data_IF_727473105616
#
_entry.id   IF_727473105616
#
_cell.length_a   1.000
_cell.length_b   1.000
_cell.length_c   1.000
_cell.angle_alpha   90.00
_cell.angle_beta   90.00
_cell.angle_gamma   90.00
#
_symmetry.space_group_name_H-M   'P 1'
#
loop_
_entity.id
_entity.type
_entity.pdbx_description
1 polymer ?
#
# COMPACT_ATOMS: atom_id res chain seq x y z
N UNK A 1 12.74 -60.85 15.84
CA UNK A 1 11.50 -60.19 15.73
C UNK A 1 11.33 -59.29 16.69
N UNK A 2 11.72 -57.96 16.45
CA UNK A 2 11.21 -56.94 15.34
C UNK A 2 11.95 -55.74 15.16
N UNK A 3 12.90 -55.07 14.66
CA UNK A 3 13.55 -54.19 14.25
C UNK A 3 12.99 -53.70 12.67
N UNK A 4 12.03 -52.58 13.06
CA UNK A 4 11.59 -51.61 11.64
C UNK A 4 10.05 -51.11 11.65
N UNK A 5 9.97 -50.24 12.72
CA UNK A 5 8.86 -49.27 12.31
C UNK A 5 8.78 -47.65 12.37
N UNK A 6 10.14 -47.23 12.57
CA UNK A 6 9.79 -46.12 13.48
C UNK A 6 10.85 -44.72 11.86
N UNK A 7 10.87 -45.24 11.02
CA UNK A 7 11.25 -45.08 9.66
C UNK A 7 10.03 -44.33 8.68
N UNK A 8 8.79 -44.56 9.32
CA UNK A 8 7.50 -44.20 8.26
C UNK A 8 6.73 -42.82 8.46
N UNK A 9 7.47 -42.03 9.54
CA UNK A 9 6.75 -41.04 9.89
C UNK A 9 7.30 -39.60 9.73
N UNK A 10 8.43 -39.80 9.62
CA UNK A 10 9.23 -38.18 9.48
C UNK A 10 8.83 -37.67 7.72
N UNK A 11 8.56 -38.09 6.86
CA UNK A 11 8.06 -37.22 6.00
C UNK A 11 7.06 -36.57 5.90
N UNK A 12 5.75 -37.16 6.94
CA UNK A 12 4.80 -36.85 6.77
C UNK A 12 4.77 -35.80 7.84
N UNK A 13 5.12 -35.81 8.91
CA UNK A 13 5.66 -34.58 9.98
C UNK A 13 6.01 -33.36 9.14
N UNK A 14 6.97 -33.46 8.29
CA UNK A 14 7.81 -32.58 7.29
C UNK A 14 6.82 -31.88 6.42
N UNK A 15 5.87 -32.75 5.84
CA UNK A 15 4.81 -31.68 4.84
C UNK A 15 4.13 -31.49 5.72
N UNK A 16 3.41 -32.05 6.97
CA UNK A 16 2.21 -30.95 7.71
C UNK A 16 2.67 -29.80 7.90
N UNK A 17 3.96 -29.89 8.32
CA UNK A 17 4.69 -28.48 8.81
C UNK A 17 5.15 -27.41 7.34
N UNK A 18 5.47 -27.96 6.58
CA UNK A 18 5.68 -27.35 5.38
C UNK A 18 4.08 -26.76 5.29
N UNK A 19 3.54 -27.73 5.15
CA UNK A 19 1.95 -26.92 4.64
C UNK A 19 1.63 -26.07 5.74
N UNK A 20 1.86 -25.82 6.99
CA UNK A 20 1.56 -24.95 7.82
C UNK A 20 2.45 -23.69 7.44
N UNK A 21 3.87 -23.62 7.66
CA UNK A 21 4.12 -22.65 6.92
C UNK A 21 4.25 -21.91 5.88
N UNK A 22 3.46 -22.55 4.65
CA UNK A 22 3.18 -21.93 3.90
C UNK A 22 1.22 -21.23 3.99
N UNK A 23 0.61 -21.74 5.13
CA UNK A 23 -0.39 -21.01 5.48
C UNK A 23 0.12 -19.69 6.02
N UNK A 24 1.30 -19.89 7.45
CA UNK A 24 1.29 -18.69 7.82
C UNK A 24 1.75 -17.21 7.00
N UNK A 25 2.40 -17.55 6.01
CA UNK A 25 2.74 -16.80 4.57
C UNK A 25 1.93 -15.81 3.83
N UNK A 26 0.63 -16.64 4.63
CA UNK A 26 -0.83 -15.54 4.04
C UNK A 26 -0.67 -14.47 4.68
N UNK A 27 -0.43 -13.00 4.19
CA UNK A 27 -0.43 -12.05 5.28
C UNK A 27 -2.13 -12.05 5.86
N UNK A 28 -2.12 -11.95 6.99
CA UNK A 28 -3.19 -12.14 8.03
C UNK A 28 -4.07 -10.52 7.73
N UNK A 29 -5.73 -10.61 7.37
CA UNK A 29 -6.43 -9.39 7.21
C UNK A 29 -5.95 -8.36 8.19
N UNK A 30 -5.46 -8.57 9.34
CA UNK A 30 -5.07 -7.54 9.87
C UNK A 30 -3.40 -6.29 9.60
N UNK A 31 -2.41 -7.63 9.00
CA UNK A 31 -1.47 -7.11 8.40
C UNK A 31 -1.77 -6.43 7.07
N UNK A 32 -2.56 -6.91 6.41
CA UNK A 32 -2.83 -6.20 5.21
C UNK A 32 -3.76 -4.49 5.11
N UNK A 33 -4.67 -4.42 6.79
CA UNK A 33 -4.97 -3.36 7.16
C UNK A 33 -4.01 -2.21 7.59
N UNK A 34 -3.12 -3.06 8.38
CA UNK A 34 -1.95 -2.13 9.12
C UNK A 34 -0.97 -1.44 7.49
N UNK A 35 -0.72 -2.25 6.48
CA UNK A 35 0.27 -1.77 5.85
C UNK A 35 -1.06 -0.85 4.78
N UNK A 36 -2.48 -0.80 4.80
CA UNK A 36 -2.67 -0.10 3.98
C UNK A 36 -2.86 1.64 5.29
N UNK A 37 -2.76 1.35 5.79
CA UNK A 37 -2.90 3.11 6.83
C UNK A 37 -1.71 3.29 6.75
N UNK A 38 -0.22 2.62 6.90
CA UNK A 38 1.03 3.39 6.13
C UNK A 38 0.70 3.94 4.52
N UNK A 39 0.41 2.89 3.39
CA UNK A 39 0.16 3.63 1.94
C UNK A 39 -0.83 4.73 2.27
N UNK A 40 -1.68 4.92 3.13
CA UNK A 40 -2.76 6.19 3.27
C UNK A 40 -2.16 7.05 3.79
N UNK A 41 -1.30 6.88 4.68
CA UNK A 41 -0.65 8.17 5.47
C UNK A 41 0.43 8.71 4.47
N UNK A 42 1.20 7.50 3.79
CA UNK A 42 2.17 8.12 2.68
C UNK A 42 1.42 8.90 1.13
N UNK A 43 0.55 8.56 0.92
CA UNK A 43 -0.14 9.76 0.00
C UNK A 43 -0.69 10.49 0.55
N UNK A 44 -1.43 10.58 1.58
CA UNK A 44 -2.03 12.16 2.34
C UNK A 44 -0.28 13.08 2.60
N UNK A 45 0.93 12.54 3.00
CA UNK A 45 1.74 13.30 3.43
C UNK A 45 2.58 13.31 1.69
N UNK A 46 2.26 12.76 0.80
CA UNK A 46 2.33 13.13 -0.44
C UNK A 46 2.18 14.21 -1.25
N UNK A 47 0.31 14.19 -1.35
CA UNK A 47 -0.18 15.71 -0.61
C UNK A 47 0.12 16.47 -0.30
N UNK A 48 0.15 16.32 0.68
CA UNK A 48 0.74 17.88 1.12
C UNK A 48 2.07 18.50 1.00
N UNK A 49 3.45 17.40 0.51
CA UNK A 49 4.41 17.81 -0.18
C UNK A 49 4.33 18.41 -1.50
N UNK A 50 3.12 18.09 -2.13
CA UNK A 50 2.45 18.58 -3.50
C UNK A 50 2.11 20.18 -3.55
N UNK A 51 1.05 20.20 -2.34
CA UNK A 51 0.86 21.49 -2.10
C UNK A 51 2.07 23.08 -1.55
N UNK A 52 2.89 22.21 -0.96
CA UNK A 52 3.83 22.72 -0.91
C UNK A 52 4.84 23.47 -1.54
N UNK A 53 4.83 22.68 -2.75
CA UNK A 53 5.52 22.37 -4.18
C UNK A 53 5.08 24.16 -5.16
N UNK A 54 3.66 23.40 -4.84
CA UNK A 54 2.96 24.74 -5.97
C UNK A 54 3.33 26.31 -4.70
N UNK A 55 3.02 25.90 -3.50
CA UNK A 55 3.28 27.15 -2.89
C UNK A 55 4.59 27.99 -3.33
N UNK A 56 6.12 27.23 -3.49
CA UNK A 56 7.45 27.60 -3.94
C UNK A 56 7.01 28.05 -5.05
N UNK A 57 6.61 27.43 -5.63
CA UNK A 57 6.47 28.60 -7.05
C UNK A 57 5.53 29.26 -7.57
N UNK A 58 4.64 29.50 -6.86
CA UNK A 58 3.50 30.44 -6.82
C UNK A 58 4.56 31.76 -6.20
N UNK A 59 5.37 31.45 -5.22
CA UNK A 59 6.05 32.73 -4.53
C UNK A 59 7.12 32.72 -5.39
N UNK A 60 7.85 31.90 -6.04
CA UNK A 60 8.96 32.38 -7.24
C UNK A 60 8.12 33.06 -8.54
N UNK A 61 7.08 33.06 -8.60
CA UNK A 61 6.22 33.71 -9.82
C UNK A 61 5.95 35.12 -9.18
N UNK A 62 5.67 35.02 -8.06
CA UNK A 62 5.20 36.59 -7.74
C UNK A 62 6.45 37.14 -7.48
N UNK A 63 7.48 37.05 -7.55
CA UNK A 63 8.93 37.47 -7.06
C UNK A 63 9.85 37.87 -8.68
N UNK A 64 8.76 37.18 -9.67
CA UNK A 64 9.46 37.38 -11.25
C UNK A 64 10.31 36.56 -11.50
N UNK A 65 10.65 35.35 -10.68
CA UNK A 65 11.45 34.30 -11.14
C UNK A 65 10.97 32.70 -11.83
N UNK A 66 9.20 33.06 -11.93
CA UNK A 66 8.82 31.85 -12.53
C UNK A 66 8.06 32.31 -13.42
N UNK A 67 7.73 31.81 -14.96
CA UNK A 67 6.45 32.37 -15.96
C UNK A 67 5.21 31.60 -15.48
N UNK A 68 4.09 32.43 -16.03
CA UNK A 68 2.47 31.67 -15.27
C UNK A 68 2.28 30.15 -15.80
N UNK A 69 3.11 30.02 -17.00
CA UNK A 69 3.33 28.85 -17.56
C UNK A 69 3.83 27.91 -16.68
N UNK A 70 4.38 27.99 -15.55
CA UNK A 70 5.62 26.71 -14.78
C UNK A 70 4.24 26.86 -13.49
N UNK A 71 3.62 27.89 -13.16
CA UNK A 71 2.81 27.97 -12.11
C UNK A 71 1.51 27.14 -12.60
N UNK A 72 0.85 27.43 -13.86
CA UNK A 72 -0.18 26.39 -14.36
C UNK A 72 -0.08 25.28 -14.20
N UNK A 73 1.48 24.86 -14.92
CA UNK A 73 2.23 23.33 -15.13
C UNK A 73 1.67 22.68 -13.77
N UNK A 74 2.59 23.24 -12.78
CA UNK A 74 2.44 22.74 -11.35
C UNK A 74 1.10 22.96 -10.65
N UNK A 75 0.29 23.19 -11.14
CA UNK A 75 -1.35 23.24 -10.19
C UNK A 75 -2.30 22.24 -11.33
N UNK A 76 -2.01 22.10 -12.94
CA UNK A 76 -2.54 21.01 -13.36
C UNK A 76 -1.95 19.85 -12.69
N UNK A 77 -0.28 19.60 -12.04
CA UNK A 77 0.52 18.09 -11.66
C UNK A 77 -0.48 18.03 -10.71
N UNK A 78 -0.75 19.36 -9.38
CA UNK A 78 -1.49 19.01 -8.38
C UNK A 78 -2.88 18.68 -8.30
N UNK A 79 -3.37 18.89 -8.95
CA UNK A 79 -4.77 18.08 -9.31
C UNK A 79 -4.77 17.13 -10.02
N UNK A 80 -4.20 17.04 -11.14
CA UNK A 80 -4.19 15.10 -11.42
C UNK A 80 -3.79 13.92 -10.09
N UNK A 81 -2.82 14.93 -9.38
CA UNK A 81 -2.19 13.90 -8.38
C UNK A 81 -3.47 13.84 -7.30
N UNK A 82 -3.95 14.57 -7.00
CA UNK A 82 -5.41 14.65 -5.97
C UNK A 82 -6.46 14.09 -6.30
N UNK A 83 -6.63 13.98 -7.97
CA UNK A 83 -7.75 13.01 -8.44
C UNK A 83 -7.25 11.44 -8.18
N UNK A 84 -5.77 11.43 -8.67
CA UNK A 84 -5.26 9.75 -8.57
C UNK A 84 -5.08 9.64 -6.76
N UNK A 85 -4.90 10.25 -6.20
CA UNK A 85 -5.28 10.17 -4.22
C UNK A 85 -6.89 9.75 -4.39
N UNK A 86 -7.96 10.62 -4.74
CA UNK A 86 -8.96 10.11 -4.65
C UNK A 86 -9.19 8.85 -5.03
N UNK A 87 -8.98 8.45 -5.96
CA UNK A 87 -9.01 7.09 -6.95
C UNK A 87 -8.21 5.44 -5.97
N UNK A 88 -6.89 6.24 -5.38
CA UNK A 88 -6.33 5.25 -4.72
C UNK A 88 -7.56 5.34 -3.47
N UNK A 89 -7.70 6.20 -2.94
CA UNK A 89 -8.49 6.11 -1.71
C UNK A 89 -10.00 5.09 -1.77
N UNK A 90 -10.75 5.38 -3.20
CA UNK A 90 -11.80 4.48 -3.21
C UNK A 90 -11.22 2.91 -3.78
N UNK A 91 -10.19 2.65 -4.29
CA UNK A 91 -9.94 1.50 -4.61
C UNK A 91 -8.95 0.66 -3.03
N UNK A 92 -9.00 1.02 -1.92
CA UNK A 92 -8.26 0.60 -0.96
C UNK A 92 -9.65 0.14 -0.14
N UNK A 93 -10.67 1.96 -0.19
CA UNK A 93 -11.87 0.86 0.80
C UNK A 93 -12.60 0.08 0.60
N UNK A 94 -12.80 -0.53 -1.43
CA UNK A 94 -13.03 -1.52 -1.76
C UNK A 94 -12.23 -2.54 -1.16
N UNK A 95 -11.18 -2.52 -1.27
CA UNK A 95 -10.28 -3.41 -1.38
C UNK A 95 -10.31 -4.23 0.54
N UNK A 96 -10.41 -3.20 1.51
CA UNK A 96 -10.83 -3.72 2.93
C UNK A 96 -12.51 -4.26 3.09
N UNK A 97 -13.10 -3.74 2.21
CA UNK A 97 -14.31 -4.38 2.26
C UNK A 97 -14.79 -6.08 2.00
N UNK A 98 -13.48 -5.88 0.92
CA UNK A 98 -13.69 -7.25 -0.15
C UNK A 98 -12.96 -8.34 1.10
N UNK A 99 -11.86 -7.89 1.94
CA UNK A 99 -11.66 -8.71 2.61
C UNK A 99 -12.16 -9.07 4.04
N UNK A 100 -12.67 -8.01 3.88
CA UNK A 100 -13.70 -8.22 5.37
C UNK A 100 -14.91 -9.26 4.82
N UNK A 101 -15.50 -9.47 3.39
CA UNK A 101 -16.23 -10.49 3.36
C UNK A 101 -15.77 -11.88 2.98
N UNK A 102 -14.46 -12.14 2.87
CA UNK A 102 -13.83 -13.17 2.75
C UNK A 102 -13.24 -13.78 3.75
N UNK A 103 -14.17 -13.19 5.22
CA UNK A 103 -13.38 -13.41 6.54
C UNK A 103 -14.82 -14.18 7.11
N UNK A 104 -15.71 -14.20 6.60
CA UNK A 104 -17.25 -14.36 7.39
C UNK A 104 -18.05 -15.41 6.92
#
# INVERSE_FOLDING_TARGET
MIENVKAGLSPFSSALNAANEMRKNESTPAEVTASFGDYLKKAIDGVSEQEKAVHRVTDRFIIGQADVSEVMIVSEQAQLSLQLTAQIRNKVVEAYQEMMRMQI
#
